data_IF_022872759382
#
_entry.id   IF_022872759382
#
_cell.length_a   1.000
_cell.length_b   1.000
_cell.length_c   1.000
_cell.angle_alpha   90.00
_cell.angle_beta   90.00
_cell.angle_gamma   90.00
#
_symmetry.space_group_name_H-M   'P 1'
#
loop_
_entity.id
_entity.type
_entity.pdbx_description
1 polymer ?
#
# COMPACT_ATOMS: atom_id res chain seq x y z
N UNK A 1 -27.65 -10.83 -5.46
CA UNK A 1 -26.56 -10.00 -4.86
C UNK A 1 -26.98 -10.79 -3.17
N UNK A 2 -26.13 -11.62 -2.76
CA UNK A 2 -26.64 -11.86 -1.18
C UNK A 2 -27.19 -11.16 -0.46
N UNK A 3 -28.11 -10.99 0.07
CA UNK A 3 -28.69 -10.48 1.49
C UNK A 3 -27.80 -10.51 2.76
N UNK A 4 -26.76 -11.42 2.83
CA UNK A 4 -25.84 -11.57 4.15
C UNK A 4 -24.84 -10.32 3.72
N UNK A 5 -24.78 -9.46 2.99
CA UNK A 5 -24.01 -8.11 2.72
C UNK A 5 -24.79 -6.93 2.88
N UNK A 6 -25.93 -6.83 3.06
CA UNK A 6 -26.75 -5.35 3.18
C UNK A 6 -25.99 -4.72 4.90
N UNK A 7 -25.68 -5.24 5.50
CA UNK A 7 -25.26 -4.88 6.75
C UNK A 7 -23.96 -4.43 7.07
N UNK A 8 -22.88 -5.04 6.49
CA UNK A 8 -21.59 -5.32 6.46
C UNK A 8 -20.98 -3.77 5.99
N UNK A 9 -19.98 -3.34 6.96
CA UNK A 9 -19.26 -2.29 6.46
C UNK A 9 -18.29 -2.34 5.25
N UNK A 10 -17.57 -1.70 4.69
CA UNK A 10 -16.91 -2.02 3.59
C UNK A 10 -15.98 -2.84 3.84
N UNK A 11 -15.37 -2.67 5.16
CA UNK A 11 -13.89 -3.62 5.14
C UNK A 11 -14.37 -5.04 5.83
N UNK A 12 -15.50 -4.89 6.39
CA UNK A 12 -15.91 -6.56 6.52
C UNK A 12 -16.65 -7.18 5.44
N UNK A 13 -16.93 -6.58 4.45
CA UNK A 13 -16.92 -6.55 3.03
C UNK A 13 -15.52 -7.86 2.60
N UNK A 14 -14.59 -6.86 2.26
CA UNK A 14 -13.66 -6.82 1.63
C UNK A 14 -12.69 -8.13 2.13
N UNK A 15 -12.77 -8.00 3.76
CA UNK A 15 -12.59 -9.14 4.89
C UNK A 15 -12.49 -10.77 4.23
N UNK A 16 -14.07 -10.35 4.15
CA UNK A 16 -14.94 -11.97 3.63
C UNK A 16 -14.91 -12.21 2.06
N UNK A 17 -14.59 -11.54 1.18
CA UNK A 17 -13.87 -11.58 0.01
C UNK A 17 -13.72 -12.77 -0.54
N UNK A 18 -14.10 -13.68 -1.32
CA UNK A 18 -13.86 -15.30 -1.93
C UNK A 18 -13.72 -15.38 -2.88
N UNK A 19 -14.08 -14.26 -3.69
CA UNK A 19 -13.62 -14.16 -5.35
C UNK A 19 -12.43 -14.87 -6.30
N UNK A 20 -11.88 -14.55 -5.29
CA UNK A 20 -10.67 -15.37 -6.04
C UNK A 20 -10.26 -16.78 -5.45
N UNK A 21 -11.01 -17.24 -4.73
CA UNK A 21 -10.36 -18.51 -4.05
C UNK A 21 -9.66 -19.60 -4.49
N UNK A 22 -10.83 -20.19 -5.91
CA UNK A 22 -10.28 -20.98 -6.60
C UNK A 22 -9.24 -21.07 -7.67
N UNK A 23 -8.89 -19.68 -7.79
CA UNK A 23 -7.64 -18.99 -8.51
C UNK A 23 -6.03 -18.90 -7.68
N UNK A 24 -6.38 -18.94 -6.27
CA UNK A 24 -5.13 -18.54 -5.83
C UNK A 24 -4.75 -19.63 -4.77
N UNK A 25 -3.35 -20.14 -4.56
CA UNK A 25 -2.56 -21.15 -4.58
C UNK A 25 -3.08 -21.53 -3.08
N UNK A 26 -3.61 -20.49 -2.39
CA UNK A 26 -3.48 -20.78 -0.89
C UNK A 26 -5.02 -20.46 -0.39
N UNK A 27 -5.87 -20.05 -1.32
CA UNK A 27 -7.41 -19.79 -1.49
C UNK A 27 -7.19 -18.08 -1.12
N UNK A 28 -8.42 -17.59 -1.02
CA UNK A 28 -8.57 -16.05 -0.46
C UNK A 28 -8.38 -15.93 0.96
N UNK A 29 -7.27 -14.97 1.81
CA UNK A 29 -7.51 -14.51 2.84
C UNK A 29 -7.00 -12.90 2.57
N UNK A 30 -8.13 -12.17 2.24
CA UNK A 30 -7.70 -10.63 2.63
C UNK A 30 -7.28 -10.37 3.45
N UNK A 31 -6.18 -9.52 3.06
CA UNK A 31 -5.85 -8.61 4.43
C UNK A 31 -5.40 -7.61 4.20
N UNK A 32 -6.43 -6.27 4.71
CA UNK A 32 -5.89 -5.16 4.55
C UNK A 32 -5.76 -3.91 6.02
N UNK A 33 -5.78 -3.14 5.80
CA UNK A 33 -6.04 -2.67 7.67
C UNK A 33 -6.16 -1.03 7.43
N UNK A 34 -7.33 -0.62 7.70
CA UNK A 34 -8.62 0.96 7.28
C UNK A 34 -9.28 1.15 8.06
N UNK A 35 -9.34 2.61 8.26
CA UNK A 35 -9.81 3.42 9.22
C UNK A 35 -10.55 3.80 8.62
N UNK A 36 -12.10 4.78 8.51
CA UNK A 36 -12.69 5.67 7.97
C UNK A 36 -12.04 7.40 8.23
N UNK A 37 -11.47 6.94 9.59
CA UNK A 37 -10.71 8.37 10.19
C UNK A 37 -9.32 7.99 9.36
N UNK A 38 -8.68 7.43 9.12
CA UNK A 38 -7.37 7.42 8.59
C UNK A 38 -6.61 8.65 8.14
N UNK A 39 -5.81 9.19 8.16
CA UNK A 39 -4.92 9.97 7.90
C UNK A 39 -4.00 9.93 6.53
N UNK A 40 -3.59 8.90 6.65
CA UNK A 40 -2.35 8.28 5.77
C UNK A 40 -2.43 6.91 4.76
N UNK A 41 -3.12 6.77 3.27
CA UNK A 41 -2.95 5.85 2.54
C UNK A 41 -1.90 5.08 2.24
N UNK A 42 -1.13 3.82 2.24
CA UNK A 42 -0.33 3.51 1.96
C UNK A 42 -1.15 2.36 0.74
N UNK A 43 -1.15 2.31 -0.65
CA UNK A 43 -1.22 1.46 -1.36
C UNK A 43 0.27 0.59 -1.95
N UNK A 44 0.28 -0.43 -1.57
CA UNK A 44 1.26 -1.44 -1.85
C UNK A 44 0.88 -2.36 -2.92
N UNK A 45 1.45 -3.39 -3.51
CA UNK A 45 1.26 -4.21 -4.67
C UNK A 45 0.09 -5.36 -3.85
N UNK A 46 0.55 -6.52 -3.07
CA UNK A 46 -0.18 -7.73 -2.68
C UNK A 46 0.46 -7.95 -1.54
N UNK A 47 -0.27 -9.11 -0.64
CA UNK A 47 0.55 -9.42 0.47
C UNK A 47 1.64 -10.86 -0.03
N UNK A 48 2.61 -11.08 0.80
CA UNK A 48 3.70 -12.15 0.81
C UNK A 48 3.08 -13.34 1.07
N UNK A 49 3.60 -14.41 1.20
CA UNK A 49 3.46 -15.52 1.27
C UNK A 49 3.42 -15.29 3.32
N UNK A 50 3.86 -14.45 3.56
CA UNK A 50 4.55 -14.70 5.42
C UNK A 50 2.82 -13.63 5.74
N UNK A 51 2.83 -12.49 4.87
CA UNK A 51 1.47 -11.87 5.29
C UNK A 51 0.47 -12.42 5.59
N UNK A 52 0.25 -13.48 4.38
CA UNK A 52 -0.90 -14.52 3.94
C UNK A 52 -1.00 -15.62 5.39
N UNK A 53 -0.04 -15.84 5.63
CA UNK A 53 0.26 -17.17 7.34
C UNK A 53 0.02 -16.23 8.19
N UNK A 54 0.29 -14.55 8.39
CA UNK A 54 0.61 -14.10 9.74
C UNK A 54 -0.73 -13.16 9.43
N UNK A 55 -1.29 -12.77 8.88
CA UNK A 55 -2.38 -11.47 9.04
C UNK A 55 -1.89 -10.12 9.09
N UNK A 56 -0.34 -9.84 8.62
CA UNK A 56 0.28 -9.29 9.52
C UNK A 56 1.02 -8.19 7.65
N UNK A 57 0.18 -7.24 7.96
CA UNK A 57 1.24 -6.78 6.47
C UNK A 57 2.36 -5.92 6.94
N UNK A 58 3.10 -6.11 5.71
CA UNK A 58 4.84 -5.25 5.74
C UNK A 58 5.74 -5.97 7.48
N UNK A 59 4.92 -7.27 7.30
CA UNK A 59 5.43 -8.17 8.59
C UNK A 59 6.79 -8.73 8.06
N UNK A 60 7.91 -7.99 7.35
CA UNK A 60 8.74 -8.33 6.72
C UNK A 60 10.12 -7.03 6.78
N UNK A 61 11.54 -7.26 6.38
CA UNK A 61 12.33 -6.63 5.96
C UNK A 61 11.92 -5.30 5.39
N UNK A 62 10.95 -5.36 4.09
CA UNK A 62 10.97 -4.50 3.35
C UNK A 62 9.63 -3.46 4.03
N UNK A 63 8.84 -4.01 4.93
CA UNK A 63 8.07 -3.17 6.15
C UNK A 63 8.54 -2.59 6.86
N UNK A 64 10.31 -3.20 7.48
CA UNK A 64 10.75 -2.11 8.15
C UNK A 64 11.91 -1.10 7.86
N UNK A 65 12.29 -1.45 6.29
CA UNK A 65 12.80 -0.47 5.53
C UNK A 65 11.69 0.56 4.98
N UNK A 66 10.03 0.00 4.76
CA UNK A 66 9.28 1.60 4.78
C UNK A 66 9.03 2.72 5.80
N UNK A 67 8.99 1.86 7.22
CA UNK A 67 8.97 2.25 8.50
C UNK A 67 9.66 3.55 8.73
N UNK A 68 11.09 2.77 8.71
CA UNK A 68 12.43 3.88 8.47
C UNK A 68 12.08 5.26 7.69
N UNK A 69 11.94 4.74 6.45
CA UNK A 69 11.95 5.82 5.19
C UNK A 69 10.62 6.83 5.85
N UNK A 70 9.74 6.41 6.48
CA UNK A 70 8.28 7.10 7.09
C UNK A 70 8.83 7.89 8.08
N UNK A 71 10.00 7.24 8.54
CA UNK A 71 10.19 7.79 10.10
C UNK A 71 9.51 7.79 11.49
N UNK A 72 8.69 6.73 11.21
CA UNK A 72 7.53 6.43 12.39
C UNK A 72 7.75 4.97 13.43
N UNK A 73 7.47 5.00 14.60
CA UNK A 73 7.24 3.65 15.02
C UNK A 73 6.57 2.45 14.48
N UNK A 74 6.92 1.02 14.91
CA UNK A 74 6.17 0.05 14.69
C UNK A 74 4.62 0.36 15.24
N UNK A 75 4.35 1.03 16.50
CA UNK A 75 2.64 0.94 16.53
C UNK A 75 2.41 2.11 16.17
N UNK A 76 2.98 3.19 15.67
CA UNK A 76 2.19 4.25 14.81
C UNK A 76 1.67 3.99 13.47
N UNK A 77 2.24 2.66 12.70
CA UNK A 77 2.00 2.18 11.45
C UNK A 77 1.13 0.98 11.22
N UNK A 78 0.81 0.53 12.77
CA UNK A 78 -0.22 -0.18 12.92
C UNK A 78 -1.42 0.03 13.19
N UNK A 79 -1.24 1.58 13.63
CA UNK A 79 -2.73 2.75 13.99
C UNK A 79 -3.65 2.93 12.74
N UNK A 80 -4.66 1.92 12.44
CA UNK A 80 -5.40 2.18 11.64
C UNK A 80 -6.19 3.59 11.61
N UNK A 81 -6.17 4.49 12.47
CA UNK A 81 -6.70 5.66 12.35
C UNK A 81 -5.68 6.67 12.11
N UNK A 82 -3.89 5.84 11.65
CA UNK A 82 -2.91 6.97 11.54
C UNK A 82 -2.83 6.38 10.24
N UNK A 83 -2.75 5.46 9.64
CA UNK A 83 -2.01 4.50 8.71
C UNK A 83 -3.58 3.25 8.06
N UNK A 84 -4.05 3.85 6.89
CA UNK A 84 -4.72 2.65 5.92
C UNK A 84 -3.56 2.01 4.83
N UNK A 85 -3.40 0.63 5.10
CA UNK A 85 -2.55 -0.08 4.09
C UNK A 85 -3.55 -0.88 3.26
N UNK A 86 -3.59 -0.41 2.33
CA UNK A 86 -4.43 -1.22 1.24
C UNK A 86 -3.80 -1.38 0.04
N UNK A 87 -3.30 -2.34 -0.10
CA UNK A 87 -2.67 -2.97 -1.31
C UNK A 87 -3.39 -3.02 -2.85
N UNK A 88 -2.99 -3.16 -3.86
CA UNK A 88 -3.78 -3.21 -5.26
C UNK A 88 -4.42 -4.72 -5.55
N UNK A 89 -3.97 -5.56 -4.63
CA UNK A 89 -4.74 -6.85 -4.36
C UNK A 89 -4.64 -6.98 -2.98
N UNK A 90 -5.60 -7.99 -2.24
CA UNK A 90 -5.57 -8.47 -0.89
C UNK A 90 -4.90 -9.51 -0.45
N UNK A 91 -5.12 -10.67 -0.97
CA UNK A 91 -4.45 -11.74 -1.24
C UNK A 91 -3.22 -12.16 -1.82
N UNK A 92 -2.69 -13.30 -1.08
CA UNK A 92 -1.22 -13.78 -1.65
C UNK A 92 -1.46 -14.35 -3.07
N UNK A 93 -0.65 -13.67 -4.27
CA UNK A 93 -1.13 -14.40 -5.55
C UNK A 93 -0.50 -15.33 -5.89
N UNK A 94 0.49 -15.70 -5.14
CA UNK A 94 1.53 -17.03 -5.90
C UNK A 94 3.06 -16.77 -5.62
N UNK A 95 3.71 -17.13 -6.16
CA UNK A 95 4.98 -17.56 -6.44
C UNK A 95 5.08 -17.23 -7.90
N UNK A 96 5.91 -16.08 -8.16
CA UNK A 96 6.61 -16.06 -9.92
C UNK A 96 8.22 -16.71 -9.97
N UNK A 97 8.84 -16.76 -10.76
CA UNK A 97 10.29 -16.74 -11.02
C UNK A 97 10.93 -15.48 -10.54
N UNK A 98 10.54 -14.62 -10.53
CA UNK A 98 11.72 -13.06 -9.57
C UNK A 98 10.63 -12.86 -8.71
N UNK A 99 9.98 -13.61 -7.57
CA UNK A 99 9.43 -13.49 -6.33
C UNK A 99 7.82 -13.88 -6.16
N UNK A 100 7.12 -12.57 -5.69
CA UNK A 100 5.57 -12.93 -5.75
C UNK A 100 5.01 -12.55 -7.12
N UNK A 101 3.96 -12.99 -7.49
CA UNK A 101 3.40 -12.60 -8.78
C UNK A 101 2.71 -11.40 -8.94
N UNK A 102 2.22 -10.56 -9.94
CA UNK A 102 1.81 -9.54 -10.37
C UNK A 102 0.06 -9.63 -9.53
N UNK A 103 -0.28 -8.21 -8.39
CA UNK A 103 -1.61 -8.04 -8.10
C UNK A 103 -2.90 -8.82 -9.41
N UNK A 104 -3.89 -9.45 -9.12
CA UNK A 104 -4.66 -9.50 -9.97
C UNK A 104 -5.56 -8.30 -10.12
N UNK A 105 -6.06 -8.41 -11.64
CA UNK A 105 -6.51 -7.43 -11.89
C UNK A 105 -8.47 -6.94 -10.78
N UNK A 106 -9.20 -8.12 -10.79
CA UNK A 106 -10.12 -8.35 -10.32
C UNK A 106 -10.32 -7.25 -9.17
N UNK A 107 -9.34 -7.38 -8.27
CA UNK A 107 -9.01 -6.93 -6.41
C UNK A 107 -9.20 -5.64 -6.94
N UNK A 108 -8.08 -4.42 -7.69
CA UNK A 108 -8.62 -3.12 -8.09
C UNK A 108 -9.93 -2.95 -8.71
N UNK A 109 -10.28 -3.89 -9.59
CA UNK A 109 -11.71 -3.06 -10.19
C UNK A 109 -13.02 -3.67 -9.08
N UNK A 110 -12.76 -5.13 -8.25
CA UNK A 110 -13.80 -4.92 -7.52
C UNK A 110 -13.95 -3.59 -6.45
N UNK A 111 -13.07 -2.94 -5.48
CA UNK A 111 -12.70 -2.62 -4.48
C UNK A 111 -12.25 -1.16 -4.50
N UNK A 112 -11.27 -0.82 -4.95
CA UNK A 112 -10.72 0.13 -5.49
C UNK A 112 -11.57 1.58 -5.36
N UNK A 113 -12.61 1.71 -6.10
CA UNK A 113 -13.85 3.24 -6.28
C UNK A 113 -14.58 2.63 -5.00
N UNK A 114 -15.20 1.79 -4.38
CA UNK A 114 -15.85 1.69 -3.01
C UNK A 114 -14.26 2.31 -1.81
N UNK A 115 -13.43 1.65 -1.63
CA UNK A 115 -12.09 2.49 -0.67
C UNK A 115 -11.95 4.03 -1.00
N UNK A 116 -11.84 4.74 -2.42
CA UNK A 116 -11.72 5.78 -2.12
C UNK A 116 -13.04 6.57 -1.66
N UNK A 117 -14.08 6.12 -2.15
CA UNK A 117 -15.66 6.87 -1.59
C UNK A 117 -15.27 6.54 0.02
N UNK A 118 -15.08 5.52 0.33
CA UNK A 118 -14.84 5.38 2.36
C UNK A 118 -13.93 6.05 2.68
N UNK A 119 -12.55 6.67 2.23
CA UNK A 119 -12.01 7.18 2.82
C UNK A 119 -11.67 8.79 2.96
N UNK A 120 -12.70 9.32 3.79
CA UNK A 120 -12.65 10.67 3.83
C UNK A 120 -11.61 11.62 4.48
N UNK A 121 -11.05 11.54 5.20
CA UNK A 121 -9.70 11.63 5.98
C UNK A 121 -8.30 11.06 5.86
N UNK A 122 -7.88 11.11 4.25
CA UNK A 122 -7.30 10.56 3.84
C UNK A 122 -6.56 12.27 3.46
N UNK A 123 -5.14 12.59 4.25
CA UNK A 123 -4.18 14.03 3.90
C UNK A 123 -3.31 13.04 3.19
N UNK A 124 -2.62 12.25 3.04
CA UNK A 124 -1.46 11.88 2.27
C UNK A 124 -1.66 10.46 1.84
N UNK A 125 -1.53 9.94 0.26
CA UNK A 125 -1.63 9.17 -0.49
C UNK A 125 -0.20 8.61 -0.94
N UNK A 126 0.60 7.64 -0.26
CA UNK A 126 1.59 6.94 -0.47
C UNK A 126 1.37 5.64 -1.33
N UNK A 127 2.14 5.80 -2.84
CA UNK A 127 1.89 4.77 -4.04
C UNK A 127 3.21 3.92 -3.69
N UNK A 128 3.41 3.10 -3.16
CA UNK A 128 4.33 2.01 -2.97
C UNK A 128 4.53 1.12 -4.23
N UNK A 129 5.97 1.45 -5.38
CA UNK A 129 5.77 0.37 -6.40
C UNK A 129 5.30 0.67 -7.57
N UNK A 130 5.76 0.02 -8.37
CA UNK A 130 5.14 0.29 -9.79
C UNK A 130 3.27 0.00 -10.15
N UNK A 131 2.85 -0.89 -9.57
CA UNK A 131 1.04 -1.52 -9.67
C UNK A 131 0.22 -0.19 -9.16
N UNK A 132 0.74 -0.23 -7.84
CA UNK A 132 -0.15 1.15 -7.26
C UNK A 132 0.02 2.41 -7.86
N UNK A 133 1.45 2.78 -8.67
CA UNK A 133 1.75 3.73 -9.08
C UNK A 133 0.99 3.79 -10.71
N UNK A 134 1.01 2.67 -11.19
CA UNK A 134 0.22 2.68 -12.42
C UNK A 134 -1.15 3.04 -13.00
N UNK A 135 -1.65 2.47 -11.43
CA UNK A 135 -2.94 2.72 -11.05
C UNK A 135 -3.66 3.83 -10.76
N UNK A 136 -2.81 4.77 -9.88
CA UNK A 136 -2.82 6.30 -9.39
C UNK A 136 -2.58 7.29 -10.45
N UNK A 137 -1.47 7.19 -10.75
CA UNK A 137 -0.82 8.31 -12.07
C UNK A 137 -1.39 8.21 -13.71
N UNK A 138 -1.50 9.64 -14.06
CA UNK A 138 -2.64 9.69 -15.55
C UNK A 138 -1.14 9.06 -16.53
N UNK A 139 0.20 9.74 -16.58
CA UNK A 139 0.78 9.50 -17.14
C UNK A 139 2.55 8.73 -16.47
N UNK A 140 2.26 7.23 -16.39
CA UNK A 140 3.04 6.75 -15.36
C UNK A 140 4.09 5.92 -17.04
N UNK A 141 5.38 6.69 -16.24
CA UNK A 141 6.33 6.00 -17.29
C UNK A 141 7.26 4.76 -17.03
N UNK A 142 7.56 5.30 -15.39
CA UNK A 142 8.64 4.21 -14.45
C UNK A 142 8.15 4.78 -13.24
N UNK A 143 8.83 3.74 -12.70
CA UNK A 143 9.35 4.22 -10.69
C UNK A 143 9.94 5.74 -10.77
N UNK A 144 11.11 5.28 -10.91
CA UNK A 144 11.95 6.60 -11.09
C UNK A 144 11.32 7.83 -11.45
N UNK A 145 10.71 8.02 -12.69
CA UNK A 145 10.01 9.15 -12.94
C UNK A 145 9.41 9.65 -12.19
N UNK A 146 8.25 8.63 -11.43
CA UNK A 146 7.26 9.08 -10.84
C UNK A 146 7.79 9.31 -9.17
N UNK A 147 8.86 8.59 -9.12
CA UNK A 147 9.17 8.85 -7.87
C UNK A 147 10.45 10.59 -7.72
N UNK A 148 10.62 11.00 -8.99
CA UNK A 148 11.41 12.35 -9.41
C UNK A 148 10.13 13.39 -9.22
N UNK A 149 9.00 13.33 -9.40
CA UNK A 149 7.63 13.65 -9.18
C UNK A 149 7.55 14.43 -8.11
N UNK A 150 8.05 13.89 -6.73
CA UNK A 150 8.02 14.00 -5.40
C UNK A 150 7.88 15.46 -5.43
N UNK A 151 8.38 16.44 -5.51
CA UNK A 151 7.80 17.88 -5.31
C UNK A 151 6.78 18.36 -5.28
N UNK A 152 6.30 18.26 -6.51
CA UNK A 152 4.59 18.72 -6.86
C UNK A 152 3.48 17.70 -6.23
N UNK A 153 3.89 16.46 -5.82
CA UNK A 153 2.88 15.72 -5.33
C UNK A 153 2.58 15.82 -3.84
N UNK A 154 3.10 15.82 -3.07
CA UNK A 154 3.20 16.19 -1.62
C UNK A 154 2.93 17.55 -1.59
N UNK A 155 2.10 17.94 -0.69
CA UNK A 155 1.71 17.20 0.63
C UNK A 155 0.85 16.29 0.62
N UNK A 156 -0.32 15.96 -0.44
CA UNK A 156 -1.22 15.29 -0.98
C UNK A 156 -0.85 13.70 -1.14
N UNK A 157 0.08 13.74 -2.13
CA UNK A 157 0.77 12.30 -2.57
C UNK A 157 2.29 12.19 -2.28
N UNK A 158 2.13 10.71 -2.84
CA UNK A 158 4.13 10.33 -2.86
C UNK A 158 3.95 9.15 -3.55
N UNK A 159 5.42 9.47 -4.44
CA UNK A 159 5.32 7.54 -5.38
C UNK A 159 6.52 7.42 -4.57
N UNK A 160 6.63 5.96 -4.52
CA UNK A 160 7.97 5.32 -3.91
C UNK A 160 7.96 4.58 -4.46
N UNK A 161 9.44 3.85 -4.58
CA UNK A 161 10.13 2.61 -4.67
C UNK A 161 9.56 1.93 -4.13
N UNK A 162 9.58 0.30 -4.51
CA UNK A 162 9.30 -0.67 -3.51
C UNK A 162 10.30 -0.83 -2.30
N UNK A 163 10.38 -0.94 -1.25
CA UNK A 163 11.43 -1.27 -0.11
C UNK A 163 11.87 -2.49 0.28
N UNK A 164 11.87 -3.22 -0.81
CA UNK A 164 12.63 -4.62 -1.08
C UNK A 164 14.34 -4.33 -1.01
N UNK A 165 15.04 -5.11 -0.16
CA UNK A 165 16.46 -4.89 -0.79
C UNK A 165 17.05 -5.17 -2.28
N UNK A 166 16.46 -5.51 -3.22
CA UNK A 166 16.80 -5.65 -4.61
C UNK A 166 16.65 -4.38 -5.24
N UNK A 167 16.12 -3.29 -4.45
CA UNK A 167 16.31 -1.90 -4.87
C UNK A 167 17.42 -1.33 -4.11
N UNK A 168 18.27 -1.94 -3.53
CA UNK A 168 19.74 -1.16 -3.06
C UNK A 168 20.30 -0.38 -4.32
N UNK A 169 20.48 -1.26 -5.27
CA UNK A 169 21.74 -0.61 -6.26
C UNK A 169 20.68 0.59 -7.13
N UNK A 170 19.20 0.76 -6.95
CA UNK A 170 18.91 2.21 -7.46
C UNK A 170 18.89 3.29 -6.78
N UNK A 171 18.90 2.58 -5.18
CA UNK A 171 18.61 3.66 -4.32
C UNK A 171 20.25 4.28 -3.78
N UNK A 172 21.30 3.44 -4.36
CA UNK A 172 22.73 4.27 -3.97
C UNK A 172 23.13 4.66 -5.55
N UNK A 173 22.08 4.73 -6.64
CA UNK A 173 22.36 5.05 -7.62
C UNK A 173 21.48 6.91 -7.53
N UNK A 174 20.64 6.85 -7.13
CA UNK A 174 19.68 8.02 -7.07
C UNK A 174 20.19 8.18 -5.09
N UNK A 175 20.79 8.82 -4.91
CA UNK A 175 21.16 9.22 -3.29
C UNK A 175 19.90 10.53 -3.06
N UNK A 176 19.67 11.42 -3.87
CA UNK A 176 18.14 12.84 -3.62
C UNK A 176 17.44 11.70 -2.95
N UNK A 177 16.77 10.31 -3.16
CA UNK A 177 15.96 9.40 -3.13
C UNK A 177 16.26 10.13 -0.90
N UNK A 178 16.91 9.42 -0.71
CA UNK A 178 17.07 9.51 1.06
C UNK A 178 18.10 10.41 1.45
N UNK A 179 18.70 11.69 0.46
CA UNK A 179 18.94 13.01 1.17
C UNK A 179 17.88 13.86 1.34
N UNK A 180 17.00 13.84 0.03
CA UNK A 180 16.07 14.92 -0.36
C UNK A 180 14.59 14.52 0.16
N UNK A 181 14.04 13.52 -0.43
CA UNK A 181 13.08 13.35 -0.80
C UNK A 181 12.40 12.37 0.63
N UNK A 182 13.18 11.82 1.45
CA UNK A 182 12.71 11.06 2.70
C UNK A 182 12.34 12.37 3.79
N UNK A 183 13.50 13.02 3.94
CA UNK A 183 13.30 14.18 5.38
C UNK A 183 12.32 15.32 4.72
N UNK A 184 11.84 15.42 3.63
CA UNK A 184 10.43 15.97 3.69
C UNK A 184 9.49 15.56 3.72
N UNK A 185 9.47 13.40 3.38
CA UNK A 185 8.58 13.11 3.70
C UNK A 185 8.07 12.78 5.36
N UNK A 186 9.58 12.75 5.77
CA UNK A 186 9.30 12.49 7.29
C UNK A 186 8.31 13.29 7.98
N UNK A 187 8.59 14.56 7.62
CA UNK A 187 8.69 16.09 8.22
C UNK A 187 6.99 16.61 7.73
N UNK A 188 6.17 15.87 6.51
CA UNK A 188 5.23 15.72 6.20
C UNK A 188 4.43 14.82 6.80
N UNK A 189 4.52 13.44 7.11
CA UNK A 189 4.07 12.83 8.25
C UNK A 189 3.98 13.13 9.53
N UNK A 190 5.15 13.60 9.94
CA UNK A 190 4.87 14.01 11.75
C UNK A 190 4.04 15.34 11.78
N UNK A 191 3.47 16.31 11.24
CA UNK A 191 2.45 17.03 11.40
C UNK A 191 0.80 16.44 10.77
N UNK A 192 1.09 15.45 10.41
CA UNK A 192 -0.25 14.36 10.36
C UNK A 192 -0.68 13.70 11.62
N UNK A 193 0.22 13.38 12.29
CA UNK A 193 0.80 12.15 13.77
C UNK A 193 0.49 13.65 14.79
N UNK A 194 0.79 14.46 14.85
CA UNK A 194 0.85 15.64 15.43
C UNK A 194 -0.61 16.66 15.87
N UNK A 195 -1.60 16.46 14.74
CA UNK A 195 -2.58 17.09 14.52
C UNK A 195 -3.89 16.14 14.70
#
# INVERSE_FOLDING_TARGET
MNYLYENMNLIDQITACRLCDEVLPFGARPVIQASPVAKILISGQAPSLKVHQTGKLFNDQSGETLRDWLGVTEAQFYDPDLFAIVPMAFCYPGKGKSGDLAPPKICAQTWQQPLQAYFKQIHLHILVGQYSQRYYCKNYKSVTQQVQQWPSMLPRRIALPHPSPRNQPWRAKNTWFEQELVPRLRTNIQKLIDS
#
